data_IF_441763187865
#
_entry.id   IF_441763187865
#
_cell.length_a   1.000
_cell.length_b   1.000
_cell.length_c   1.000
_cell.angle_alpha   90.00
_cell.angle_beta   90.00
_cell.angle_gamma   90.00
#
_symmetry.space_group_name_H-M   'P 1'
#
loop_
_entity.id
_entity.type
_entity.pdbx_description
1 polymer ?
#
# COMPACT_ATOMS: atom_id res chain seq x y z
N UNK A 1 -17.81 10.96 -1.09
CA UNK A 1 -18.02 9.92 -2.10
C UNK A 1 -16.72 10.61 -2.85
N UNK A 2 -15.61 9.89 -3.13
CA UNK A 2 -14.48 10.53 -3.95
C UNK A 2 -14.72 10.29 -5.40
N UNK A 3 -14.18 11.50 -6.19
CA UNK A 3 -14.53 11.58 -7.10
C UNK A 3 -12.92 11.17 -8.37
N UNK A 4 -13.48 10.45 -9.26
CA UNK A 4 -12.27 9.91 -10.34
C UNK A 4 -11.64 10.87 -11.48
N UNK A 5 -11.07 10.91 -11.76
CA UNK A 5 -10.15 11.97 -12.96
C UNK A 5 -9.80 10.98 -13.40
N UNK A 6 -10.02 10.85 -14.98
CA UNK A 6 -9.39 10.25 -16.05
C UNK A 6 -8.09 10.79 -16.43
N UNK A 7 -7.31 10.31 -17.36
CA UNK A 7 -5.76 10.39 -17.72
C UNK A 7 -6.33 11.29 -19.11
N UNK A 8 -7.25 11.83 -20.01
CA UNK A 8 -7.68 13.16 -20.48
C UNK A 8 -7.86 13.53 -19.87
N UNK A 9 -8.25 13.83 -18.49
CA UNK A 9 -9.25 14.95 -18.19
C UNK A 9 -7.86 15.79 -16.75
N UNK A 10 -6.89 14.85 -16.30
CA UNK A 10 -5.81 15.99 -16.02
C UNK A 10 -4.67 16.03 -16.70
N UNK A 11 -4.82 15.38 -17.83
CA UNK A 11 -3.88 15.92 -19.04
C UNK A 11 -2.57 15.47 -19.32
N UNK A 12 -2.75 13.77 -19.20
CA UNK A 12 -1.82 13.06 -19.05
C UNK A 12 -1.34 12.35 -20.67
N UNK A 13 0.05 12.97 -20.97
CA UNK A 13 0.87 12.33 -21.57
C UNK A 13 0.50 10.86 -21.88
N UNK A 14 1.35 10.30 -23.33
CA UNK A 14 1.04 8.91 -23.41
C UNK A 14 2.39 8.65 -23.06
N UNK A 15 2.56 7.40 -22.33
CA UNK A 15 2.92 6.55 -21.97
C UNK A 15 4.08 5.92 -23.17
N UNK A 16 5.09 5.88 -22.86
CA UNK A 16 6.15 4.92 -23.72
C UNK A 16 6.12 3.54 -23.90
N UNK A 17 5.41 2.67 -23.20
CA UNK A 17 5.65 1.46 -23.41
C UNK A 17 4.08 1.41 -21.86
N UNK A 18 3.48 0.47 -22.51
CA UNK A 18 2.26 -0.44 -21.32
C UNK A 18 2.50 -2.14 -21.24
N UNK A 19 3.04 -2.06 -20.22
CA UNK A 19 2.88 -3.90 -19.82
C UNK A 19 1.79 -3.82 -19.10
N UNK A 20 1.04 -5.41 -19.21
CA UNK A 20 0.28 -5.96 -18.96
C UNK A 20 0.65 -7.60 -17.96
N UNK A 21 1.96 -7.72 -17.92
CA UNK A 21 2.37 -8.21 -16.54
C UNK A 21 2.45 -7.82 -15.56
N UNK A 22 0.93 -8.22 -15.16
CA UNK A 22 0.89 -7.90 -13.51
C UNK A 22 0.13 -9.40 -13.15
N UNK A 23 0.04 -9.42 -11.74
CA UNK A 23 -0.30 -10.86 -11.06
C UNK A 23 -0.88 -10.13 -10.01
N UNK A 24 -2.07 -9.05 -9.55
CA UNK A 24 -2.44 -8.40 -8.07
C UNK A 24 -3.19 -9.35 -7.31
N UNK A 25 -3.78 -10.78 -7.53
CA UNK A 25 -3.96 -11.64 -7.18
C UNK A 25 -2.82 -12.20 -5.98
N UNK A 26 -1.69 -12.43 -6.05
CA UNK A 26 -0.62 -12.72 -5.34
C UNK A 26 -0.22 -11.83 -4.35
N UNK A 27 -0.63 -10.64 -4.55
CA UNK A 27 -0.54 -9.32 -3.29
C UNK A 27 -1.33 -8.74 -3.25
N UNK A 28 -1.77 -7.54 -3.69
CA UNK A 28 -2.80 -6.10 -3.45
C UNK A 28 -2.55 -5.07 -3.33
N UNK A 29 -2.63 -4.28 -2.93
CA UNK A 29 -2.42 -2.66 -3.04
C UNK A 29 -1.44 -2.13 -1.83
N UNK A 30 -0.72 -1.55 -2.75
CA UNK A 30 0.59 -0.55 -1.81
C UNK A 30 0.05 0.63 -1.78
N UNK A 31 -0.11 1.42 -0.71
CA UNK A 31 -0.30 2.61 -0.30
C UNK A 31 1.25 3.44 -0.37
N UNK A 32 1.17 4.54 -0.79
CA UNK A 32 2.03 5.37 -1.00
C UNK A 32 2.30 6.68 -1.13
N UNK A 33 2.81 7.30 -0.69
CA UNK A 33 3.18 9.19 -0.84
C UNK A 33 3.95 9.46 -1.63
N UNK A 34 4.40 10.73 -2.15
CA UNK A 34 5.06 11.26 -2.96
C UNK A 34 6.42 11.07 -2.86
N UNK A 35 6.70 11.90 -1.60
CA UNK A 35 8.40 12.31 -1.33
C UNK A 35 8.39 12.39 -0.12
N UNK A 36 9.95 12.89 0.02
CA UNK A 36 10.31 13.39 1.84
C UNK A 36 10.14 14.76 1.74
N UNK A 37 9.64 15.58 0.64
CA UNK A 37 8.92 17.06 0.99
C UNK A 37 7.12 16.94 0.95
N UNK A 38 7.10 17.40 1.56
CA UNK A 38 5.49 18.13 1.94
C UNK A 38 5.02 18.96 0.31
N UNK A 39 3.60 18.18 -0.04
CA UNK A 39 3.30 18.72 -1.53
C UNK A 39 1.73 18.58 -1.49
N UNK A 40 1.45 18.54 -0.55
CA UNK A 40 -0.22 18.92 -0.43
C UNK A 40 -0.79 20.15 -0.77
N UNK A 41 -1.52 20.22 -1.69
CA UNK A 41 -1.53 21.46 -2.30
C UNK A 41 -3.37 21.98 -1.77
N UNK A 42 -3.14 23.54 -1.47
CA UNK A 42 -4.33 24.04 -0.99
C UNK A 42 -5.64 23.56 -1.68
N UNK A 43 -5.30 24.01 -3.04
CA UNK A 43 -6.38 23.81 -4.13
C UNK A 43 -6.55 22.62 -4.76
N UNK A 44 -7.84 22.15 -4.82
CA UNK A 44 -7.58 20.77 -6.02
C UNK A 44 -7.51 21.04 -7.45
N UNK A 45 -7.73 22.37 -7.54
CA UNK A 45 -6.63 23.02 -9.04
C UNK A 45 -5.70 23.02 -9.45
N UNK A 46 -5.22 23.01 -8.93
CA UNK A 46 -3.88 22.73 -8.40
C UNK A 46 -2.81 21.06 -8.62
N UNK A 47 -3.84 19.98 -8.18
CA UNK A 47 -3.58 19.09 -8.12
C UNK A 47 -3.28 18.17 -9.27
N UNK A 48 -4.19 18.42 -10.90
CA UNK A 48 -3.69 18.42 -11.88
C UNK A 48 -2.02 18.29 -12.16
N UNK A 49 -2.15 19.48 -12.25
CA UNK A 49 -0.40 20.35 -12.32
C UNK A 49 0.74 19.30 -11.65
N UNK A 50 0.46 19.12 -10.68
CA UNK A 50 1.42 18.06 -9.43
C UNK A 50 1.33 16.47 -10.17
N UNK A 51 0.25 15.70 -10.32
CA UNK A 51 0.18 14.68 -11.03
C UNK A 51 0.82 14.76 -12.26
N UNK A 52 1.14 16.05 -13.45
CA UNK A 52 1.33 15.83 -14.71
C UNK A 52 3.36 15.60 -14.18
N UNK A 53 3.56 16.76 -13.21
CA UNK A 53 4.89 16.73 -12.56
C UNK A 53 5.51 15.82 -12.34
N UNK A 54 4.95 14.37 -11.78
CA UNK A 54 5.45 13.66 -11.25
C UNK A 54 5.34 12.82 -12.59
N UNK A 55 4.20 12.24 -13.23
CA UNK A 55 4.63 11.96 -14.59
C UNK A 55 5.83 12.36 -15.71
N UNK A 56 6.19 14.01 -15.57
CA UNK A 56 6.93 14.28 -16.12
C UNK A 56 8.23 13.91 -15.94
N UNK A 57 8.73 13.87 -14.45
CA UNK A 57 9.80 13.35 -13.76
C UNK A 57 10.15 12.04 -13.95
N UNK A 58 9.18 11.11 -13.56
CA UNK A 58 9.35 9.55 -14.07
C UNK A 58 9.56 9.39 -15.31
N UNK A 59 8.78 10.13 -16.65
CA UNK A 59 9.76 9.32 -17.74
C UNK A 59 11.01 10.40 -18.20
N UNK A 60 10.93 11.88 -17.76
CA UNK A 60 11.99 12.52 -18.10
C UNK A 60 13.60 12.59 -17.13
N UNK A 61 13.12 12.14 -16.43
CA UNK A 61 14.11 12.03 -15.12
C UNK A 61 14.76 10.72 -14.96
N UNK A 62 13.70 9.88 -14.82
CA UNK A 62 13.99 8.82 -14.52
C UNK A 62 14.05 7.31 -15.67
N UNK A 63 13.68 7.86 -17.06
CA UNK A 63 13.50 7.26 -17.93
C UNK A 63 12.65 6.14 -17.75
N UNK A 64 11.66 6.29 -17.21
CA UNK A 64 10.48 5.18 -16.85
C UNK A 64 9.38 5.47 -18.51
N UNK A 65 8.87 4.27 -18.52
CA UNK A 65 7.46 4.05 -18.94
C UNK A 65 6.58 4.99 -19.25
N UNK A 66 6.12 5.35 -18.01
CA UNK A 66 5.36 6.26 -17.10
C UNK A 66 5.08 6.60 -15.58
N UNK A 67 3.76 7.13 -15.62
CA UNK A 67 3.83 7.42 -14.04
C UNK A 67 3.80 6.18 -13.29
N UNK A 68 4.45 6.11 -12.10
CA UNK A 68 5.03 4.43 -11.77
C UNK A 68 3.70 3.86 -10.65
N UNK A 69 2.50 4.89 -10.47
CA UNK A 69 1.40 4.43 -9.93
C UNK A 69 0.32 4.31 -10.70
N UNK A 70 -0.29 2.99 -9.85
CA UNK A 70 -1.91 2.99 -10.76
C UNK A 70 -2.85 3.82 -10.30
N UNK A 71 -2.78 4.39 -9.66
CA UNK A 71 -3.81 5.65 -8.76
C UNK A 71 -3.02 6.63 -8.31
N UNK A 72 -3.34 7.63 -8.01
CA UNK A 72 -3.11 8.95 -7.23
C UNK A 72 -4.16 9.57 -6.67
N UNK A 73 -3.97 9.68 -5.30
CA UNK A 73 -4.88 10.32 -4.18
C UNK A 73 -4.48 11.72 -3.73
N UNK A 74 -5.69 12.33 -3.84
CA UNK A 74 -5.28 13.90 -3.28
C UNK A 74 -6.28 14.41 -2.39
N UNK A 75 -5.66 15.16 -1.35
CA UNK A 75 -6.22 15.47 0.16
C UNK A 75 -7.82 16.04 0.02
N UNK A 76 -8.14 16.46 -1.29
CA UNK A 76 -9.25 16.70 -1.64
C UNK A 76 -10.44 15.79 -1.94
N UNK A 77 -10.08 14.67 -2.05
CA UNK A 77 -10.95 13.50 -2.52
C UNK A 77 -11.29 12.81 -3.60
N UNK A 78 -10.26 13.42 -4.53
CA UNK A 78 -10.05 13.01 -5.78
C UNK A 78 -9.32 11.80 -6.32
N UNK A 79 -9.63 11.10 -6.93
CA UNK A 79 -8.50 9.46 -7.28
C UNK A 79 -8.20 9.96 -8.29
N UNK A 80 -6.49 10.37 -8.87
CA UNK A 80 -6.78 10.37 -11.02
C UNK A 80 -6.03 8.96 -11.20
N UNK A 81 -6.56 8.71 -12.53
CA UNK A 81 -6.10 7.66 -13.32
C UNK A 81 -4.63 7.87 -13.24
N UNK A 82 -3.46 6.77 -13.21
CA UNK A 82 -2.22 6.80 -13.35
C UNK A 82 -2.13 5.65 -14.31
N UNK A 83 -1.73 4.43 -14.22
CA UNK A 83 -1.27 3.47 -14.88
C UNK A 83 -2.66 2.69 -15.52
N UNK A 84 -3.37 2.68 -14.13
CA UNK A 84 -4.62 2.09 -14.49
C UNK A 84 -4.85 1.05 -13.81
N UNK A 85 -5.92 -0.03 -13.98
CA UNK A 85 -5.74 -1.37 -13.92
C UNK A 85 -5.10 -2.48 -14.59
N UNK A 86 -4.92 -3.50 -14.18
CA UNK A 86 -3.77 -4.63 -15.33
C UNK A 86 -2.93 -4.10 -15.61
N UNK A 87 -2.38 -2.59 -15.44
CA UNK A 87 -1.03 -2.29 -15.79
C UNK A 87 -0.02 -2.18 -14.67
N UNK A 88 0.88 -3.13 -15.16
CA UNK A 88 2.47 -3.09 -14.31
C UNK A 88 2.54 -1.87 -13.68
N UNK A 89 2.94 -1.82 -12.08
CA UNK A 89 3.30 -0.60 -11.64
C UNK A 89 5.31 -0.47 -11.99
N UNK A 90 5.48 0.52 -11.19
CA UNK A 90 6.98 0.76 -11.42
C UNK A 90 7.17 1.60 -10.38
N UNK A 91 6.35 1.18 -8.93
CA UNK A 91 6.11 1.85 -7.48
C UNK A 91 7.18 0.95 -6.41
N UNK A 92 7.06 -0.40 -6.89
CA UNK A 92 7.34 -1.25 -5.52
C UNK A 92 9.13 -1.80 -5.78
N UNK A 93 9.74 -1.07 -5.84
CA UNK A 93 11.16 -1.25 -6.35
C UNK A 93 11.97 -2.54 -6.57
N UNK A 94 10.89 -3.55 -6.68
CA UNK A 94 11.81 -4.87 -7.20
C UNK A 94 10.95 -5.16 -8.60
N UNK A 95 11.48 -6.19 -9.21
CA UNK A 95 10.61 -7.06 -10.36
C UNK A 95 9.22 -7.37 -9.76
N UNK A 96 9.22 -8.44 -8.58
CA UNK A 96 8.13 -9.49 -8.04
C UNK A 96 7.26 -7.96 -7.48
N UNK A 97 7.17 -7.31 -6.46
CA UNK A 97 6.73 -6.37 -6.09
C UNK A 97 5.67 -5.83 -6.94
N UNK A 98 6.47 -5.54 -8.22
CA UNK A 98 5.66 -4.56 -9.16
C UNK A 98 5.16 -5.67 -10.03
N UNK A 99 4.96 -6.52 -10.27
CA UNK A 99 4.01 -7.13 -10.79
C UNK A 99 2.75 -8.29 -9.76
N UNK A 100 3.28 -8.42 -8.67
CA UNK A 100 2.36 -8.93 -7.60
C UNK A 100 1.29 -7.80 -6.88
N UNK A 101 1.89 -6.63 -7.23
CA UNK A 101 1.09 -5.32 -6.41
C UNK A 101 0.98 -4.32 -7.33
N UNK A 102 -0.38 -3.57 -7.05
CA UNK A 102 -1.20 -1.92 -7.31
C UNK A 102 -0.51 -1.06 -6.31
N UNK A 103 -0.49 -0.10 -7.18
CA UNK A 103 0.56 1.21 -6.15
C UNK A 103 -0.84 2.34 -6.26
N UNK A 104 -1.88 2.91 -4.67
CA UNK A 104 -2.29 4.00 -4.43
C UNK A 104 -1.33 5.27 -3.53
N UNK A 105 -1.02 6.25 -4.73
CA UNK A 105 0.10 7.45 -4.45
C UNK A 105 -0.75 8.68 -3.66
N UNK A 106 -0.84 8.75 -1.96
CA UNK A 106 -1.47 10.08 -2.01
C UNK A 106 -0.42 11.35 -2.03
N UNK A 107 -1.41 12.08 -2.57
CA UNK A 107 -0.38 13.34 -3.42
C UNK A 107 -0.11 14.09 -1.57
N UNK A 108 0.00 13.65 -1.07
CA UNK A 108 1.33 14.26 0.41
C UNK A 108 2.62 13.71 0.22
N UNK A 109 3.44 14.28 0.94
CA UNK A 109 4.78 14.08 1.50
C UNK A 109 5.55 13.95 3.13
N UNK A 110 6.15 14.73 3.32
CA UNK A 110 7.46 15.11 4.15
C UNK A 110 8.28 13.46 4.80
N UNK A 111 9.11 13.84 6.32
CA UNK A 111 9.16 13.13 6.67
C UNK A 111 8.95 13.04 8.24
N UNK A 112 9.58 12.13 9.17
CA UNK A 112 8.47 11.37 10.31
C UNK A 112 9.11 13.09 11.25
N UNK A 113 7.96 13.33 11.83
CA UNK A 113 7.88 14.69 12.67
C UNK A 113 7.22 15.40 11.65
N UNK A 114 6.71 15.56 10.64
CA UNK A 114 6.65 16.73 9.29
C UNK A 114 6.15 15.88 8.07
N UNK A 115 5.20 15.24 8.25
CA UNK A 115 4.36 14.65 7.16
C UNK A 115 3.09 16.11 7.02
N UNK A 116 2.89 15.77 5.68
CA UNK A 116 0.98 16.97 5.25
C UNK A 116 0.49 15.97 5.93
N UNK A 117 -0.55 16.56 6.47
CA UNK A 117 -1.68 16.63 6.70
C UNK A 117 -2.82 15.37 5.93
N UNK A 118 -3.03 14.15 6.47
CA UNK A 118 -3.91 13.05 5.88
C UNK A 118 -5.53 13.63 6.01
N UNK A 119 -6.39 13.79 5.16
CA UNK A 119 -7.58 14.21 5.63
C UNK A 119 -8.44 13.00 5.35
N UNK A 120 -9.79 13.43 5.59
CA UNK A 120 -10.56 12.48 5.53
C UNK A 120 -10.93 12.17 3.96
N UNK A 121 -10.96 13.54 3.33
CA UNK A 121 -11.10 12.93 1.42
C UNK A 121 -10.10 12.28 1.18
N UNK A 122 -8.90 12.66 1.52
CA UNK A 122 -7.80 11.70 0.99
C UNK A 122 -7.97 10.19 1.04
N UNK A 123 -8.31 9.86 2.50
CA UNK A 123 -8.95 8.53 2.56
C UNK A 123 -9.82 7.98 1.85
N UNK A 124 -10.42 8.37 1.81
CA UNK A 124 -12.07 8.32 0.64
C UNK A 124 -11.85 7.89 -0.55
N UNK A 125 -10.77 8.55 -0.63
CA UNK A 125 -10.18 8.47 -2.65
C UNK A 125 -9.18 7.48 -2.50
N UNK A 126 -8.29 7.20 -1.57
CA UNK A 126 -7.53 5.82 -0.97
C UNK A 126 -8.20 4.73 -1.06
N UNK A 127 -10.03 4.57 -0.36
CA UNK A 127 -10.43 3.62 -0.62
C UNK A 127 -11.29 3.56 -1.68
N UNK A 128 -11.41 4.19 -2.60
CA UNK A 128 -12.45 3.83 -3.62
C UNK A 128 -11.29 3.34 -4.90
N UNK A 129 -9.96 4.14 -4.80
CA UNK A 129 -8.41 3.55 -5.44
C UNK A 129 -8.53 2.10 -5.30
N UNK A 130 -7.98 1.47 -3.72
CA UNK A 130 -8.33 -0.05 -3.31
C UNK A 130 -9.40 -1.10 -4.19
N UNK A 131 -10.94 -0.06 -4.14
CA UNK A 131 -11.81 -0.75 -3.97
C UNK A 131 -11.95 -1.27 -5.72
N UNK A 132 -11.96 -0.28 -6.62
CA UNK A 132 -11.44 -0.21 -8.00
C UNK A 132 -10.21 -1.24 -8.54
N UNK A 133 -9.40 -1.16 -7.88
CA UNK A 133 -8.03 -2.25 -8.13
C UNK A 133 -8.67 -3.87 -8.02
N UNK A 134 -9.39 -3.89 -7.00
CA UNK A 134 -9.92 -4.88 -6.48
C UNK A 134 -10.90 -5.36 -7.28
N UNK A 135 -12.01 -4.82 -7.50
CA UNK A 135 -13.37 -5.12 -8.63
C UNK A 135 -13.03 -5.18 -9.61
N UNK A 136 -12.36 -4.16 -10.40
CA UNK A 136 -11.60 -4.40 -11.95
C UNK A 136 -10.44 -4.70 -11.94
N UNK A 137 -9.11 -4.77 -11.17
CA UNK A 137 -8.41 -5.56 -11.48
C UNK A 137 -7.53 -6.60 -10.83
N UNK A 138 -8.71 -7.19 -10.30
CA UNK A 138 -8.63 -8.66 -9.68
C UNK A 138 -7.45 -8.55 -8.56
N UNK A 139 -7.16 -7.49 -7.70
CA UNK A 139 -6.54 -7.60 -6.47
C UNK A 139 -6.97 -8.34 -5.41
N UNK A 140 -5.83 -9.20 -4.73
CA UNK A 140 -6.08 -9.77 -3.49
C UNK A 140 -6.06 -8.58 -2.21
N UNK A 141 -6.82 -9.23 -1.33
CA UNK A 141 -7.28 -8.13 -0.49
C UNK A 141 -6.04 -8.29 0.56
N UNK A 142 -5.22 -7.70 0.45
CA UNK A 142 -3.51 -7.15 1.16
C UNK A 142 -3.74 -5.85 0.84
N UNK A 143 -3.91 -5.02 2.14
CA UNK A 143 -3.22 -3.74 2.14
C UNK A 143 -1.86 -3.50 2.46
N UNK A 144 -0.87 -2.75 2.25
CA UNK A 144 0.48 -2.92 3.14
C UNK A 144 0.92 -1.28 2.32
N UNK A 145 1.90 -0.62 3.32
CA UNK A 145 2.42 0.43 2.98
C UNK A 145 3.70 0.31 2.10
N UNK A 146 4.20 1.14 1.72
CA UNK A 146 5.51 0.87 0.65
C UNK A 146 6.67 0.35 1.56
N UNK A 147 6.80 0.77 2.62
CA UNK A 147 7.91 -0.14 3.71
C UNK A 147 7.79 -1.08 4.23
N UNK A 148 6.82 -1.60 3.57
CA UNK A 148 6.48 -3.54 3.54
C UNK A 148 7.50 -4.31 2.61
N UNK A 149 7.81 -3.28 1.88
CA UNK A 149 8.26 -3.54 0.63
C UNK A 149 9.67 -3.50 0.50
N UNK A 150 9.94 -2.21 0.89
CA UNK A 150 11.74 -1.96 0.89
C UNK A 150 11.87 -0.94 2.05
N UNK A 151 13.24 -0.38 2.20
CA UNK A 151 14.00 0.24 3.43
C UNK A 151 13.46 1.59 3.04
N UNK A 152 12.26 2.37 3.34
CA UNK A 152 11.77 3.47 3.21
C UNK A 152 10.83 3.96 4.46
N UNK A 153 10.48 5.58 4.42
CA UNK A 153 9.60 5.84 4.83
C UNK A 153 8.15 6.28 4.40
N UNK A 154 8.27 5.42 3.67
CA UNK A 154 6.84 5.69 2.88
C UNK A 154 6.25 4.61 3.05
N UNK A 155 4.68 5.22 3.67
CA UNK A 155 3.60 5.49 3.29
C UNK A 155 3.66 6.93 4.43
N UNK A 156 4.52 6.93 5.21
CA UNK A 156 4.96 7.80 6.10
C UNK A 156 3.35 8.21 7.14
N UNK A 157 3.02 9.40 6.87
CA UNK A 157 1.82 9.36 8.29
C UNK A 157 0.46 8.67 8.02
N UNK A 158 0.61 8.04 6.77
CA UNK A 158 -0.55 7.31 6.13
C UNK A 158 0.03 6.04 6.60
N UNK A 159 0.39 5.40 7.30
CA UNK A 159 1.23 3.70 7.57
C UNK A 159 0.17 3.59 8.52
N UNK A 160 -0.35 4.13 9.92
CA UNK A 160 -1.15 3.97 10.90
C UNK A 160 -2.31 3.83 10.15
N UNK A 161 -2.47 4.74 9.04
CA UNK A 161 -4.34 4.32 8.78
C UNK A 161 -4.38 2.96 8.00
N UNK A 162 -2.90 2.55 6.98
CA UNK A 162 -3.24 1.37 6.86
C UNK A 162 -3.04 -0.09 7.62
N UNK A 163 -2.10 0.27 8.71
CA UNK A 163 -2.38 -0.67 9.76
C UNK A 163 -3.84 -0.82 10.96
N UNK A 164 -4.40 0.24 10.98
CA UNK A 164 -5.95 0.28 11.46
C UNK A 164 -6.81 -0.04 10.82
N UNK A 165 -6.69 -0.39 9.08
CA UNK A 165 -7.63 -0.58 8.15
C UNK A 165 -8.21 0.46 7.75
N UNK A 166 -8.14 1.92 8.23
CA UNK A 166 -8.92 2.66 7.70
C UNK A 166 -9.27 3.01 5.94
N UNK A 167 -7.66 2.53 5.54
CA UNK A 167 -7.67 2.64 4.06
C UNK A 167 -8.43 1.61 3.63
N UNK A 168 -9.01 0.49 4.32
CA UNK A 168 -9.31 -0.90 3.87
C UNK A 168 -11.16 0.03 2.86
N UNK A 169 -11.52 -0.49 1.71
CA UNK A 169 -12.93 0.13 1.36
C UNK A 169 -13.91 -0.58 1.93
N UNK A 170 -14.77 0.42 2.40
CA UNK A 170 -15.83 0.58 4.31
C UNK A 170 -15.38 0.43 5.59
N UNK A 171 -13.77 0.72 5.41
CA UNK A 171 -13.45 1.19 6.64
C UNK A 171 -13.13 -0.60 7.53
N UNK A 172 -12.49 -0.35 8.80
CA UNK A 172 -12.40 -1.51 9.41
C UNK A 172 -11.63 -1.86 9.78
N UNK A 173 -10.71 -2.91 10.42
CA UNK A 173 -9.37 -3.65 10.53
C UNK A 173 -8.80 -3.71 8.98
N UNK A 174 -7.67 -3.78 8.78
CA UNK A 174 -6.91 -4.56 8.40
C UNK A 174 -7.31 -6.22 7.75
N UNK A 175 -7.93 -5.94 6.50
CA UNK A 175 -8.24 -7.44 5.86
C UNK A 175 -7.33 -8.17 6.07
N UNK A 176 -7.80 -9.79 6.28
CA UNK A 176 -6.55 -10.75 6.17
C UNK A 176 -6.28 -10.70 4.84
N UNK A 177 -4.63 -10.71 4.25
CA UNK A 177 -4.09 -11.11 2.96
C UNK A 177 -4.48 -11.98 2.14
N UNK A 178 -4.91 -12.88 2.22
CA UNK A 178 -5.58 -14.30 1.72
C UNK A 178 -4.85 -15.65 1.97
N UNK A 179 -3.45 -15.02 2.26
CA UNK A 179 -2.49 -15.75 2.40
C UNK A 179 -1.51 -16.29 3.78
N UNK A 180 -1.35 -17.29 4.16
CA UNK A 180 -1.54 -17.64 5.38
C UNK A 180 0.48 -17.79 5.95
N UNK A 181 0.19 -17.39 6.96
CA UNK A 181 1.90 -16.92 6.83
C UNK A 181 2.18 -18.85 7.68
N UNK A 182 3.28 -19.38 7.39
CA UNK A 182 3.85 -20.69 7.78
C UNK A 182 5.05 -21.07 7.83
N UNK A 183 6.17 -21.31 8.30
CA UNK A 183 7.03 -22.32 8.35
C UNK A 183 7.35 -23.71 8.81
N UNK A 184 8.15 -24.54 8.23
CA UNK A 184 9.16 -24.43 7.43
C UNK A 184 8.56 -24.87 5.78
N UNK A 185 9.28 -24.41 4.73
CA UNK A 185 10.01 -23.08 4.67
C UNK A 185 9.95 -21.67 5.13
N UNK A 186 10.59 -21.43 5.32
CA UNK A 186 10.29 -19.99 5.82
C UNK A 186 9.19 -18.95 4.54
N UNK A 187 7.83 -18.54 4.88
CA UNK A 187 7.30 -17.75 4.21
C UNK A 187 8.15 -16.21 3.96
N UNK A 188 8.15 -15.77 2.94
CA UNK A 188 8.44 -14.06 2.45
C UNK A 188 6.99 -13.91 1.56
N UNK A 189 6.61 -12.63 2.11
CA UNK A 189 5.75 -11.66 1.94
C UNK A 189 5.18 -10.57 2.07
N UNK A 190 5.06 -9.47 1.70
CA UNK A 190 4.88 -7.87 2.20
C UNK A 190 4.08 -7.18 3.13
N UNK A 191 3.07 -8.68 3.40
CA UNK A 191 2.17 -8.77 4.67
C UNK A 191 2.55 -9.46 6.00
N UNK A 192 3.88 -9.78 6.02
CA UNK A 192 4.44 -10.54 7.02
C UNK A 192 5.40 -9.30 7.76
N UNK A 193 5.39 -8.38 7.11
CA UNK A 193 6.53 -7.13 7.34
C UNK A 193 5.74 -6.48 7.99
N UNK A 194 4.33 -6.29 7.34
CA UNK A 194 3.05 -5.36 8.32
C UNK A 194 2.52 -6.33 9.16
N UNK A 195 2.56 -7.03 9.40
CA UNK A 195 2.06 -8.25 11.29
C UNK A 195 3.29 -8.22 11.85
N UNK A 196 4.84 -8.25 11.39
CA UNK A 196 5.85 -8.46 12.26
C UNK A 196 5.65 -6.89 12.68
N UNK A 197 5.89 -5.20 12.22
CA UNK A 197 5.41 -4.32 12.22
C UNK A 197 4.81 -3.95 13.39
N UNK A 198 3.27 -4.68 13.24
CA UNK A 198 2.01 -4.90 14.45
C UNK A 198 2.22 -5.39 15.81
N UNK A 199 2.87 -6.20 15.43
CA UNK A 199 3.35 -7.30 16.34
C UNK A 199 4.72 -6.48 17.68
N UNK A 200 5.35 -5.80 17.20
CA UNK A 200 6.97 -4.94 17.64
C UNK A 200 5.68 -3.72 18.14
N UNK A 201 4.82 -2.86 17.46
CA UNK A 201 4.22 -1.88 17.93
C UNK A 201 3.50 -1.44 19.10
N UNK A 202 2.33 -2.84 18.67
CA UNK A 202 1.46 -2.85 19.47
C UNK A 202 0.96 -3.68 20.72
N UNK A 203 2.25 -4.67 20.58
CA UNK A 203 2.49 -5.76 21.97
C UNK A 203 3.49 -6.28 22.35
N UNK A 204 4.73 -5.47 21.68
CA UNK A 204 5.64 -5.15 22.46
C UNK A 204 6.92 -6.00 22.08
N UNK A 205 6.63 -7.07 20.79
CA UNK A 205 7.51 -7.83 20.48
C UNK A 205 8.65 -7.40 19.85
N UNK A 206 9.73 -7.99 19.79
CA UNK A 206 11.09 -7.52 18.93
C UNK A 206 11.98 -8.39 17.78
N UNK A 207 10.58 -8.32 17.35
CA UNK A 207 10.73 -9.18 15.76
C UNK A 207 11.68 -8.12 14.81
N UNK A 208 12.40 -9.00 14.32
CA UNK A 208 13.18 -8.63 12.85
C UNK A 208 11.88 -8.63 12.01
N UNK A 209 11.64 -6.64 11.33
CA UNK A 209 10.52 -6.22 9.87
C UNK A 209 11.21 -6.72 8.68
N UNK A 210 11.20 -7.72 8.22
CA UNK A 210 12.08 -8.00 7.12
C UNK A 210 11.17 -8.95 5.97
N UNK A 211 9.91 -9.30 6.50
CA UNK A 211 8.92 -9.72 5.80
C UNK A 211 9.27 -11.00 5.31
N UNK A 212 10.32 -12.05 6.54
CA UNK A 212 10.31 -13.09 6.60
C UNK A 212 9.79 -13.83 7.83
N UNK A 213 8.60 -14.78 7.73
CA UNK A 213 7.94 -15.83 8.35
C UNK A 213 9.06 -16.89 8.80
N UNK A 214 9.93 -16.60 9.48
CA UNK A 214 10.96 -17.76 9.95
C UNK A 214 10.69 -18.05 11.09
N UNK A 215 11.56 -18.97 11.93
CA UNK A 215 11.60 -19.62 13.40
C UNK A 215 11.43 -18.26 14.37
N UNK A 216 11.60 -17.15 14.10
CA UNK A 216 11.44 -15.98 15.34
C UNK A 216 10.27 -15.46 14.84
N UNK A 217 9.64 -15.73 14.12
CA UNK A 217 7.85 -15.28 13.90
C UNK A 217 7.25 -16.36 14.15
N UNK A 218 7.17 -17.81 13.84
CA UNK A 218 6.83 -18.31 14.35
C UNK A 218 6.59 -18.90 16.24
N UNK A 219 7.48 -18.64 16.63
CA UNK A 219 7.22 -18.63 18.18
C UNK A 219 6.91 -17.40 18.68
N UNK A 220 7.19 -16.46 18.40
CA UNK A 220 6.43 -15.09 18.75
C UNK A 220 4.63 -15.16 18.08
N UNK A 221 4.50 -15.95 16.82
CA UNK A 221 2.79 -15.94 16.94
C UNK A 221 2.29 -17.08 17.82
N UNK A 222 3.12 -18.45 18.31
CA UNK A 222 2.50 -19.24 19.02
C UNK A 222 2.28 -18.79 20.51
N UNK A 223 3.27 -17.72 20.80
CA UNK A 223 2.79 -17.11 22.26
C UNK A 223 2.29 -16.19 22.03
N UNK A 224 1.78 -15.72 20.95
CA UNK A 224 0.15 -14.50 20.59
C UNK A 224 -0.63 -15.25 20.40
N UNK A 225 -0.76 -16.06 19.93
CA UNK A 225 -1.89 -17.54 19.95
C UNK A 225 -2.18 -17.94 21.45
N UNK A 226 -1.19 -18.00 22.27
CA UNK A 226 -1.47 -18.53 23.63
C UNK A 226 -2.03 -17.39 24.64
N UNK A 227 -1.84 -16.76 24.54
CA UNK A 227 -1.95 -15.38 24.88
C UNK A 227 -3.36 -14.96 24.75
N UNK A 228 -3.67 -15.38 23.33
CA UNK A 228 -4.97 -14.76 22.53
C UNK A 228 -6.57 -16.00 23.12
N UNK A 229 -6.00 -16.83 23.26
CA UNK A 229 -6.59 -18.09 23.61
C UNK A 229 -7.14 -19.07 22.12
N UNK A 230 -5.99 -18.39 21.42
CA UNK A 230 -6.11 -19.44 19.73
C UNK A 230 -5.46 -20.46 19.93
N UNK A 231 -6.04 -21.28 18.66
CA UNK A 231 -5.11 -21.82 18.46
C UNK A 231 -3.99 -22.19 18.23
N UNK A 232 -2.94 -22.66 18.94
CA UNK A 232 -1.57 -22.51 19.15
C UNK A 232 -0.93 -23.26 17.61
N UNK A 233 -0.88 -22.78 16.87
CA UNK A 233 -0.80 -23.84 15.19
C UNK A 233 0.92 -23.13 14.93
N UNK A 234 0.89 -21.57 15.27
CA UNK A 234 1.98 -21.41 14.73
C UNK A 234 1.83 -20.77 13.25
N UNK A 235 0.42 -20.25 13.06
CA UNK A 235 0.21 -19.93 11.89
C UNK A 235 -0.79 -18.74 11.79
N UNK A 236 -0.23 -17.79 11.09
CA UNK A 236 -0.61 -16.26 11.12
C UNK A 236 -2.28 -16.64 9.85
N UNK A 237 -3.26 -17.21 10.33
CA UNK A 237 -4.44 -17.38 9.47
C UNK A 237 -5.25 -16.42 9.62
N UNK A 238 -6.49 -16.17 9.30
CA UNK A 238 -7.81 -15.19 9.45
C UNK A 238 -7.57 -15.01 11.16
N UNK A 239 -8.41 -16.31 12.17
CA UNK A 239 -8.14 -15.35 13.57
C UNK A 239 -7.39 -15.15 14.18
N UNK A 240 -5.80 -15.15 13.96
CA UNK A 240 -4.52 -14.58 14.30
C UNK A 240 -4.46 -13.03 13.83
N UNK A 241 -4.68 -12.92 12.84
CA UNK A 241 -4.66 -11.80 11.95
C UNK A 241 -5.81 -11.06 12.44
N UNK A 242 -7.27 -10.97 12.37
CA UNK A 242 -7.92 -10.64 12.90
C UNK A 242 -7.69 -9.96 14.25
N UNK A 243 -7.05 -10.81 15.10
CA UNK A 243 -6.68 -10.80 16.70
C UNK A 243 -5.29 -9.97 16.58
N UNK A 244 -4.98 -9.55 15.47
CA UNK A 244 -3.23 -8.78 15.70
C UNK A 244 -3.89 -7.22 15.44
N UNK A 245 -5.05 -7.22 14.18
CA UNK A 245 -5.85 -6.20 14.12
C UNK A 245 -6.98 -5.76 13.86
N UNK A 246 -7.62 -6.13 15.26
CA UNK A 246 -8.64 -5.92 15.57
C UNK A 246 -8.93 -4.38 16.41
#
# INVERSE_FOLDING_TARGET
MATFVTRAQWGARAPREVSNNITPAQGGVVVHHVDAVRVARTNHADCAAQVRGIQNHHMDTRGWADIAYSHLACVHGYLFEGRGEHVRTAAQGTTQGNDDWYAVCALTGGTSGNYDTVTAQLVDAIRYGVNRLRVSGGAARAITGHRDHHATECPGALYTRVLSGEVNPGGGPLPYPGVSFRQPPTFVHASVATWQYRMNTRFGYALSVDGQYGPGSDAACRRFQTDRGLTVDGVVGPNTWAATFA
#
